data_IF_005985739772
#
_entry.id   IF_005985739772
#
_cell.length_a   1.000
_cell.length_b   1.000
_cell.length_c   1.000
_cell.angle_alpha   90.00
_cell.angle_beta   90.00
_cell.angle_gamma   90.00
#
_symmetry.space_group_name_H-M   'P 1'
#
loop_
_entity.id
_entity.type
_entity.pdbx_description
1 polymer ?
#
# COMPACT_ATOMS: atom_id res chain seq x y z
N UNK A 1 17.07 0.66 11.83
CA UNK A 1 15.97 -0.27 11.75
C UNK A 1 15.03 0.30 12.03
N UNK A 2 14.06 0.09 11.32
CA UNK A 2 12.59 0.74 11.29
C UNK A 2 11.81 -0.10 11.69
N UNK A 3 11.63 -0.44 13.13
CA UNK A 3 10.62 -1.51 13.32
C UNK A 3 8.69 -0.84 12.95
N UNK A 4 8.31 0.14 12.96
CA UNK A 4 7.09 0.39 12.43
C UNK A 4 6.98 0.46 10.96
N UNK A 5 7.81 -0.21 10.35
CA UNK A 5 7.38 -0.63 8.98
C UNK A 5 6.45 -1.12 8.32
N UNK A 6 5.59 -1.12 7.22
CA UNK A 6 4.36 -1.63 7.25
C UNK A 6 4.05 -2.05 5.60
N UNK A 7 4.30 -3.35 5.04
CA UNK A 7 4.23 -4.06 4.28
C UNK A 7 3.02 -4.36 3.71
N UNK A 8 2.28 -3.90 2.62
CA UNK A 8 0.66 -4.36 2.21
C UNK A 8 0.59 -4.81 1.27
N UNK A 9 -0.36 -5.97 0.67
CA UNK A 9 -0.26 -6.38 -0.18
C UNK A 9 -1.59 -7.22 -0.71
N UNK A 10 -1.99 -6.53 -1.76
CA UNK A 10 -3.33 -7.15 -2.90
C UNK A 10 -2.95 -8.16 -3.48
N UNK A 11 -3.79 -9.48 -2.84
CA UNK A 11 -3.44 -10.92 -3.77
C UNK A 11 -4.14 -10.84 -4.90
N UNK A 12 -4.90 -10.00 -5.17
CA UNK A 12 -5.53 -10.54 -6.44
C UNK A 12 -4.87 -9.60 -7.63
N UNK A 13 -4.36 -9.21 -7.27
CA UNK A 13 -3.23 -8.14 -8.28
C UNK A 13 -1.63 -8.89 -8.04
N UNK A 14 -1.33 -9.11 -7.45
CA UNK A 14 -0.25 -9.35 -6.16
C UNK A 14 0.63 -7.73 -6.21
N UNK A 15 -0.01 -6.27 -6.07
CA UNK A 15 0.38 -5.40 -5.74
C UNK A 15 1.24 -5.44 -4.25
N UNK A 16 2.26 -4.36 -4.51
CA UNK A 16 2.56 -3.90 -2.84
C UNK A 16 3.03 -3.02 -2.73
N UNK A 17 2.85 -2.68 -1.63
CA UNK A 17 3.33 -1.14 -1.04
C UNK A 17 4.21 -1.59 0.29
N UNK A 18 4.84 -0.60 0.40
CA UNK A 18 5.98 -0.46 1.91
C UNK A 18 5.80 0.94 2.42
N UNK A 19 5.39 0.72 3.23
CA UNK A 19 5.60 2.22 4.22
C UNK A 19 6.28 2.27 5.38
N UNK A 20 7.01 3.34 5.00
CA UNK A 20 7.90 3.82 6.50
C UNK A 20 8.13 5.00 6.62
N UNK A 21 7.11 6.07 6.60
CA UNK A 21 7.04 7.31 6.53
C UNK A 21 7.01 8.14 8.20
N UNK A 22 6.16 6.92 8.68
CA UNK A 22 5.76 7.61 10.46
C UNK A 22 6.75 6.82 11.16
N UNK A 23 6.80 7.20 12.33
CA UNK A 23 7.60 6.54 13.53
C UNK A 23 6.12 5.87 13.99
N UNK A 24 4.57 5.78 13.88
CA UNK A 24 3.79 5.12 14.25
C UNK A 24 3.20 3.99 13.48
N UNK A 25 3.25 3.03 14.00
CA UNK A 25 2.90 1.79 12.70
C UNK A 25 1.78 1.72 12.47
N UNK A 26 0.85 2.80 13.53
CA UNK A 26 -0.22 2.82 13.04
C UNK A 26 -0.77 3.30 11.98
N UNK A 27 -0.12 5.00 11.61
CA UNK A 27 -0.38 5.78 10.85
C UNK A 27 0.69 5.20 9.42
N UNK A 28 1.78 3.87 9.64
CA UNK A 28 2.01 3.80 8.38
C UNK A 28 1.20 2.58 7.38
N UNK A 29 -0.01 1.51 8.72
CA UNK A 29 -0.59 0.89 8.09
C UNK A 29 -2.00 1.73 7.53
N UNK A 30 -1.91 3.01 7.64
CA UNK A 30 -3.02 4.20 7.03
C UNK A 30 -2.35 4.25 5.78
N UNK A 31 -1.70 4.46 5.49
CA UNK A 31 -1.22 5.04 4.37
C UNK A 31 -0.76 4.16 3.56
N UNK A 32 -0.38 2.87 4.14
CA UNK A 32 -0.06 1.58 3.02
C UNK A 32 -1.28 1.11 2.53
N UNK A 33 -2.93 1.55 3.14
CA UNK A 33 -4.06 0.98 2.75
C UNK A 33 -4.44 1.47 1.55
N UNK A 34 -3.83 2.99 1.80
CA UNK A 34 -4.59 4.28 1.35
C UNK A 34 -3.65 4.50 -0.07
N UNK A 35 -2.43 4.28 -0.22
CA UNK A 35 -1.63 4.03 -1.20
C UNK A 35 -1.94 2.72 -1.63
N UNK A 36 -1.88 1.35 -1.65
CA UNK A 36 -2.36 0.58 -1.93
C UNK A 36 -3.74 0.69 -2.83
N UNK A 37 -4.46 1.22 -2.23
CA UNK A 37 -5.92 1.77 -2.95
C UNK A 37 -5.59 2.12 -3.84
N UNK A 38 -4.59 3.09 -4.20
CA UNK A 38 -4.42 4.04 -5.63
C UNK A 38 -3.76 3.06 -6.52
N UNK A 39 -3.02 2.36 -6.06
CA UNK A 39 -2.50 1.53 -7.08
C UNK A 39 -3.47 0.56 -7.70
N UNK A 40 -4.40 -0.16 -6.69
CA UNK A 40 -5.56 -1.05 -7.54
C UNK A 40 -6.11 -0.05 -8.20
N UNK A 41 -6.44 1.01 -8.11
CA UNK A 41 -7.55 1.78 -9.20
C UNK A 41 -6.50 1.74 -10.18
N UNK A 42 -5.33 2.32 -10.29
CA UNK A 42 -5.07 2.41 -11.09
C UNK A 42 -4.92 1.60 -12.11
N UNK A 43 -4.92 0.04 -11.85
CA UNK A 43 -4.48 -1.12 -12.32
C UNK A 43 -5.97 -1.57 -13.25
N UNK A 44 -7.23 -1.28 -12.24
CA UNK A 44 -7.82 -1.10 -12.84
C UNK A 44 -8.50 -0.34 -13.87
N UNK A 45 -8.45 1.09 -13.95
CA UNK A 45 -8.32 1.98 -14.67
C UNK A 45 -7.51 1.38 -15.92
N UNK A 46 -6.24 0.53 -16.06
CA UNK A 46 -6.10 0.32 -17.31
C UNK A 46 -6.46 -0.76 -17.93
N UNK A 47 -6.99 -1.51 -17.04
CA UNK A 47 -7.90 -2.80 -17.70
C UNK A 47 -8.86 -2.46 -18.24
N UNK A 48 -9.45 -1.18 -17.91
CA UNK A 48 -10.63 -0.42 -18.84
C UNK A 48 -10.65 -0.46 -19.95
N UNK A 49 -9.32 -0.30 -20.42
CA UNK A 49 -8.76 -0.13 -21.68
C UNK A 49 -9.00 -0.94 -22.78
#
# INVERSE_FOLDING_TARGET
KVETAVRATYPKTGQSVFVQDSRSQLENKKLSIIRLKEKVMEFHIQQLE
#
